data_IF_630378832157
#
_entry.id   IF_630378832157
#
_cell.length_a   1.000
_cell.length_b   1.000
_cell.length_c   1.000
_cell.angle_alpha   90.00
_cell.angle_beta   90.00
_cell.angle_gamma   90.00
#
_symmetry.space_group_name_H-M   'P 1'
#
loop_
_entity.id
_entity.type
_entity.pdbx_description
1 polymer ?
#
# COMPACT_ATOMS: atom_id res chain seq x y z
N UNK A 1 -1.69 2.49 -2.25
CA UNK A 1 -2.45 3.61 -1.50
C UNK A 1 -1.64 4.75 -2.45
N UNK A 2 -0.50 4.68 -3.12
CA UNK A 2 -0.46 6.39 -3.89
C UNK A 2 -1.62 5.93 -5.25
N UNK A 3 -1.43 5.21 -5.85
CA UNK A 3 -1.82 4.93 -6.96
C UNK A 3 -3.46 4.91 -7.27
N UNK A 4 -3.88 4.72 -5.82
CA UNK A 4 -5.27 4.19 -5.76
C UNK A 4 -5.80 5.39 -5.33
N UNK A 5 -5.96 6.77 -4.73
CA UNK A 5 -5.61 7.28 -4.38
C UNK A 5 -5.81 8.88 -5.47
N UNK A 6 -4.72 8.23 -6.42
CA UNK A 6 -4.41 8.93 -7.55
C UNK A 6 -5.41 8.62 -8.75
N UNK A 7 -5.93 7.93 -9.11
CA UNK A 7 -7.12 7.44 -9.59
C UNK A 7 -8.19 7.77 -9.56
N UNK A 8 -8.69 7.78 -7.89
CA UNK A 8 -9.97 8.42 -7.56
C UNK A 8 -10.10 10.29 -8.71
N UNK A 9 -8.45 10.68 -7.69
CA UNK A 9 -8.18 12.25 -7.88
C UNK A 9 -8.41 12.56 -9.22
N UNK A 10 -8.03 11.24 -10.27
CA UNK A 10 -8.13 11.51 -11.85
C UNK A 10 -9.74 11.40 -12.50
N UNK A 11 -10.21 10.67 -11.25
CA UNK A 11 -12.04 10.67 -11.82
C UNK A 11 -12.44 11.74 -11.59
N UNK A 12 -12.24 12.19 -9.93
CA UNK A 12 -13.04 13.57 -9.64
C UNK A 12 -12.48 14.73 -10.97
N UNK A 13 -11.27 14.99 -11.27
CA UNK A 13 -10.56 15.80 -12.58
C UNK A 13 -11.66 15.67 -13.51
N UNK A 14 -12.03 14.69 -14.03
CA UNK A 14 -12.44 13.79 -15.24
C UNK A 14 -13.77 14.39 -15.00
N UNK A 15 -14.25 14.14 -14.23
CA UNK A 15 -16.17 14.30 -13.88
C UNK A 15 -16.05 15.82 -14.24
N UNK A 16 -15.21 16.89 -13.36
CA UNK A 16 -14.85 17.90 -13.73
C UNK A 16 -14.86 18.97 -14.57
N UNK A 17 -14.11 18.51 -15.49
CA UNK A 17 -13.68 18.45 -16.73
C UNK A 17 -14.87 18.71 -17.30
N UNK A 18 -15.85 16.86 -17.11
CA UNK A 18 -16.99 16.95 -18.31
C UNK A 18 -17.72 17.59 -17.88
N UNK A 19 -18.21 18.10 -16.53
CA UNK A 19 -19.61 19.22 -16.34
C UNK A 19 -18.90 20.38 -16.74
N UNK A 20 -17.76 20.95 -16.90
CA UNK A 20 -17.40 21.99 -17.20
C UNK A 20 -17.56 22.67 -18.87
N UNK A 21 -17.17 21.22 -19.57
CA UNK A 21 -17.62 21.30 -20.96
C UNK A 21 -18.98 20.97 -21.77
N UNK A 22 -19.90 21.07 -20.48
CA UNK A 22 -21.36 20.51 -20.94
C UNK A 22 -21.96 21.91 -21.58
N UNK A 23 -22.33 22.40 -22.39
CA UNK A 23 -22.59 23.03 -23.03
C UNK A 23 -24.27 22.91 -23.41
N UNK A 24 -25.39 23.65 -22.71
CA UNK A 24 -26.75 23.15 -22.54
C UNK A 24 -27.18 22.55 -21.16
N UNK A 25 -28.10 21.63 -21.53
CA UNK A 25 -28.52 20.62 -20.54
C UNK A 25 -27.99 19.32 -20.67
N UNK A 26 -27.29 19.59 -19.46
CA UNK A 26 -26.74 18.21 -19.23
C UNK A 26 -27.43 17.35 -19.32
N UNK A 27 -28.95 17.39 -19.09
CA UNK A 27 -29.72 15.69 -18.85
C UNK A 27 -29.96 15.23 -20.20
N UNK A 28 -29.39 16.01 -21.03
CA UNK A 28 -29.91 15.90 -22.46
C UNK A 28 -28.34 15.05 -23.34
N UNK A 29 -27.42 15.04 -22.32
CA UNK A 29 -26.11 14.38 -23.24
C UNK A 29 -25.53 12.86 -22.31
N UNK A 30 -26.29 12.35 -23.15
CA UNK A 30 -26.52 10.60 -22.75
C UNK A 30 -24.77 10.11 -22.63
N UNK A 31 -24.05 10.42 -23.35
CA UNK A 31 -22.69 10.51 -23.29
C UNK A 31 -21.97 10.77 -22.22
N UNK A 32 -22.52 11.87 -21.84
CA UNK A 32 -22.10 12.76 -20.02
C UNK A 32 -22.40 11.52 -19.07
N UNK A 33 -23.99 11.37 -19.22
CA UNK A 33 -24.14 10.76 -17.92
C UNK A 33 -24.02 9.18 -18.09
N UNK A 34 -23.58 8.50 -19.30
CA UNK A 34 -22.73 7.62 -19.04
C UNK A 34 -21.61 7.42 -18.53
N UNK A 35 -20.93 8.35 -18.44
CA UNK A 35 -19.22 8.37 -18.16
C UNK A 35 -19.29 8.93 -16.84
N UNK A 36 -20.56 9.54 -15.86
CA UNK A 36 -20.66 10.05 -14.69
C UNK A 36 -21.02 8.51 -13.91
N UNK A 37 -22.06 7.67 -14.51
CA UNK A 37 -22.41 6.41 -14.01
C UNK A 37 -21.35 5.77 -13.99
N UNK A 38 -20.68 5.50 -15.00
CA UNK A 38 -19.38 4.20 -15.19
C UNK A 38 -18.32 4.72 -13.77
N UNK A 39 -17.73 5.94 -14.14
CA UNK A 39 -17.21 6.72 -12.90
C UNK A 39 -17.69 6.78 -11.59
N UNK A 40 -19.08 6.77 -10.76
CA UNK A 40 -19.45 6.83 -9.80
C UNK A 40 -18.89 5.07 -9.20
N UNK A 41 -19.54 4.31 -9.92
CA UNK A 41 -18.92 2.69 -10.07
C UNK A 41 -17.67 2.29 -9.86
N UNK A 42 -16.88 2.95 -10.41
CA UNK A 42 -15.77 2.61 -10.62
C UNK A 42 -14.64 3.13 -9.20
N UNK A 43 -15.11 4.40 -8.97
CA UNK A 43 -14.72 5.62 -7.38
C UNK A 43 -15.44 4.51 -6.39
N UNK A 44 -16.57 4.04 -5.99
CA UNK A 44 -17.25 3.20 -4.99
C UNK A 44 -16.35 1.98 -4.75
N UNK A 45 -15.79 1.19 -5.61
CA UNK A 45 -14.93 -0.07 -5.70
C UNK A 45 -13.90 0.79 -5.66
N UNK A 46 -13.41 1.57 -6.16
CA UNK A 46 -11.72 1.62 -5.60
C UNK A 46 -11.85 2.28 -4.12
N UNK A 47 -12.80 3.11 -3.17
CA UNK A 47 -12.77 3.49 -1.56
C UNK A 47 -13.11 1.85 -1.19
N UNK A 48 -13.91 1.02 -2.00
CA UNK A 48 -13.83 -0.45 -0.92
C UNK A 48 -12.75 -0.71 -1.18
N UNK A 49 -11.85 -1.34 -2.10
CA UNK A 49 -10.41 -1.70 -2.24
C UNK A 49 -9.29 -0.59 -1.57
N UNK A 50 -9.83 0.57 -1.41
CA UNK A 50 -8.95 0.81 0.05
C UNK A 50 -8.81 0.31 1.11
N UNK A 51 -10.12 0.48 1.87
CA UNK A 51 -10.58 0.37 2.81
C UNK A 51 -10.02 -0.87 3.31
N UNK A 52 -10.01 -2.33 2.54
CA UNK A 52 -10.00 -3.12 2.66
C UNK A 52 -8.27 -3.17 2.91
N UNK A 53 -7.46 -2.81 2.04
CA UNK A 53 -6.07 -2.73 2.05
C UNK A 53 -5.88 -1.64 2.88
N UNK A 54 -6.51 -1.17 3.54
CA UNK A 54 -5.84 -0.40 5.09
C UNK A 54 -6.24 -1.14 6.44
N UNK A 55 -7.04 -1.85 6.53
CA UNK A 55 -7.27 -3.11 7.40
C UNK A 55 -6.05 -4.54 7.28
N UNK A 56 -5.80 -4.35 6.34
CA UNK A 56 -5.21 -5.65 5.58
C UNK A 56 -3.47 -5.05 6.51
N UNK A 57 -3.53 -3.78 6.01
CA UNK A 57 -1.61 -3.54 6.43
C UNK A 57 -2.13 -3.07 7.77
N UNK A 58 -2.76 -2.58 8.79
CA UNK A 58 -3.01 -2.66 9.73
C UNK A 58 -2.25 -3.81 10.53
N UNK A 59 -3.17 -5.05 10.45
CA UNK A 59 -3.33 -6.61 10.58
C UNK A 59 -1.84 -6.91 10.31
N UNK A 60 -1.07 -6.27 9.36
CA UNK A 60 0.42 -6.81 9.02
C UNK A 60 0.98 -5.92 10.11
N UNK A 61 0.98 -4.95 10.31
CA UNK A 61 1.42 -4.05 11.15
C UNK A 61 1.50 -4.28 12.57
N UNK A 62 0.16 -5.03 12.94
CA UNK A 62 -0.10 -5.52 14.42
C UNK A 62 0.81 -6.92 14.24
N UNK A 63 0.25 -7.56 13.68
CA UNK A 63 1.56 -8.51 13.44
C UNK A 63 3.26 -8.27 13.57
N UNK A 64 3.13 -7.25 12.53
CA UNK A 64 5.14 -6.84 12.74
C UNK A 64 5.53 -6.90 13.80
N UNK A 65 4.83 -5.93 14.65
CA UNK A 65 4.94 -5.52 16.46
C UNK A 65 5.05 -6.62 16.96
N UNK A 66 4.43 -7.48 16.90
CA UNK A 66 4.61 -9.05 17.67
C UNK A 66 5.65 -9.96 17.45
N UNK A 67 6.44 -9.76 16.13
CA UNK A 67 7.57 -10.39 15.97
C UNK A 67 9.14 -9.24 16.23
N UNK A 68 8.94 -8.01 15.98
CA UNK A 68 9.45 -6.77 16.44
C UNK A 68 10.77 -7.39 17.70
N UNK A 69 10.22 -7.82 19.33
CA UNK A 69 11.02 -7.77 20.26
C UNK A 69 11.93 -8.98 19.35
N UNK A 70 11.50 -10.06 18.68
CA UNK A 70 11.83 -11.26 18.30
C UNK A 70 13.31 -11.01 17.40
N UNK A 71 13.00 -10.70 16.55
CA UNK A 71 14.08 -9.94 15.79
C UNK A 71 15.06 -9.02 16.34
N UNK A 72 14.86 -8.13 17.37
CA UNK A 72 15.95 -7.66 17.96
C UNK A 72 16.74 -8.34 18.52
N UNK A 73 16.23 -9.47 19.34
CA UNK A 73 17.35 -10.16 19.83
C UNK A 73 18.16 -10.95 19.05
N UNK A 74 17.15 -11.54 17.66
CA UNK A 74 17.77 -12.32 17.15
C UNK A 74 19.07 -11.34 16.58
N UNK A 75 18.85 -10.68 16.44
CA UNK A 75 20.22 -9.65 16.13
C UNK A 75 20.91 -8.67 16.50
N UNK A 76 20.89 -9.23 17.62
CA UNK A 76 21.81 -8.66 18.99
C UNK A 76 22.81 -10.23 18.85
N UNK A 77 21.82 -11.62 18.79
CA UNK A 77 22.77 -13.14 18.65
C UNK A 77 23.52 -12.94 17.99
N UNK A 78 23.01 -12.52 16.53
CA UNK A 78 24.08 -12.48 15.11
C UNK A 78 25.42 -11.71 15.28
N UNK A 79 25.02 -10.50 16.06
CA UNK A 79 26.25 -9.93 16.10
C UNK A 79 27.35 -10.58 17.20
N UNK A 80 26.54 -10.74 18.29
CA UNK A 80 27.60 -11.75 19.36
C UNK A 80 28.27 -12.85 18.29
N UNK A 81 27.44 -13.83 17.56
CA UNK A 81 28.51 -14.97 17.24
C UNK A 81 29.43 -13.86 15.99
N UNK A 82 28.96 -12.87 15.35
CA UNK A 82 30.24 -12.97 14.14
C UNK A 82 31.46 -12.26 15.14
N UNK A 83 31.05 -11.45 16.45
CA UNK A 83 32.38 -11.38 16.69
C UNK A 83 33.19 -12.53 17.40
N UNK A 84 32.72 -13.59 17.66
CA UNK A 84 33.69 -14.76 18.00
C UNK A 84 34.73 -14.79 17.26
N UNK A 85 34.49 -14.78 15.92
CA UNK A 85 36.27 -14.51 15.26
C UNK A 85 37.12 -13.45 15.65
N UNK A 86 36.84 -12.92 16.30
CA UNK A 86 38.02 -11.70 16.52
C UNK A 86 38.75 -12.92 18.16
N UNK A 87 37.79 -13.40 19.23
CA UNK A 87 38.59 -14.63 19.70
C UNK A 87 39.72 -15.78 19.16
N UNK A 88 38.91 -16.20 18.08
CA UNK A 88 39.86 -17.30 17.29
C UNK A 88 38.89 -17.48 15.87
N UNK A 89 40.04 -17.24 14.79
CA UNK A 89 39.18 -16.94 13.37
C UNK A 89 38.32 -18.21 12.85
N UNK A 90 38.50 -19.24 13.51
CA UNK A 90 37.89 -20.36 13.00
C UNK A 90 36.02 -20.48 13.71
N UNK A 91 35.68 -19.46 14.73
CA UNK A 91 34.62 -19.17 14.61
C UNK A 91 33.86 -17.96 13.62
N UNK A 92 34.18 -18.17 12.70
CA UNK A 92 33.44 -17.50 11.52
C UNK A 92 32.64 -18.05 10.71
N UNK A 93 31.40 -17.39 11.14
CA UNK A 93 29.74 -17.66 10.89
C UNK A 93 29.06 -16.19 9.97
N UNK A 94 28.20 -17.28 8.73
CA UNK A 94 28.13 -16.58 7.81
C UNK A 94 26.53 -15.81 8.15
N UNK A 95 26.05 -15.00 7.72
CA UNK A 95 24.55 -15.03 7.59
C UNK A 95 23.44 -15.92 7.06
N UNK A 96 24.08 -17.02 6.42
CA UNK A 96 23.40 -17.93 5.91
C UNK A 96 23.21 -19.01 7.08
N UNK A 97 23.98 -19.28 7.67
CA UNK A 97 24.33 -20.29 9.18
C UNK A 97 23.33 -19.80 10.25
N UNK A 98 23.19 -18.96 10.14
CA UNK A 98 22.00 -18.05 11.41
C UNK A 98 21.00 -18.02 11.07
N UNK A 99 20.11 -18.12 9.83
CA UNK A 99 19.08 -17.86 9.59
C UNK A 99 18.36 -19.34 9.27
#
# INVERSE_FOLDING_TARGET
SAQSKAQLKEIEDRILYLLSASTGNILDDDELISTLASSKVTSVKIEERVKEQEKTAALVQQTRETYVPVAVRSSAMFFVIADLCKVEPTYQYSLEWFV
#
